data_IF_937114813986
#
_entry.id   IF_937114813986
#
_cell.length_a   1.000
_cell.length_b   1.000
_cell.length_c   1.000
_cell.angle_alpha   90.00
_cell.angle_beta   90.00
_cell.angle_gamma   90.00
#
_symmetry.space_group_name_H-M   'P 1'
#
loop_
_entity.id
_entity.type
_entity.pdbx_description
1 polymer ?
#
# COMPACT_ATOMS: atom_id res chain seq x y z
N UNK A 1 -9.53 -4.63 -20.34
CA UNK A 1 -9.29 -4.20 -18.68
C UNK A 1 -7.99 -4.03 -18.58
N UNK A 2 -7.12 -2.81 -18.20
CA UNK A 2 -5.88 -2.70 -18.07
C UNK A 2 -6.40 -2.69 -16.16
N UNK A 3 -5.48 -3.25 -15.04
CA UNK A 3 -6.02 -3.24 -13.38
C UNK A 3 -4.60 -3.00 -13.00
N UNK A 4 -4.80 -2.04 -12.29
CA UNK A 4 -3.53 -2.06 -11.38
C UNK A 4 -2.86 -2.92 -10.39
N UNK A 5 -1.87 -3.12 -10.67
CA UNK A 5 -1.37 -4.14 -9.65
C UNK A 5 -0.50 -3.65 -8.26
N UNK A 6 -0.57 -4.75 -7.31
CA UNK A 6 0.25 -4.04 -6.28
C UNK A 6 0.93 -5.52 -5.92
N UNK A 7 2.48 -4.63 -5.83
CA UNK A 7 3.32 -5.44 -5.14
C UNK A 7 4.06 -5.13 -3.31
N UNK A 8 3.80 -6.05 -2.51
CA UNK A 8 4.06 -5.37 -1.19
C UNK A 8 5.26 -5.83 -0.62
N UNK A 9 6.64 -5.49 -0.34
CA UNK A 9 7.81 -5.88 0.40
C UNK A 9 8.28 -5.63 2.14
N UNK A 10 8.40 -6.31 2.23
CA UNK A 10 8.57 -6.21 3.95
C UNK A 10 9.64 -7.11 4.48
N UNK A 11 10.59 -6.05 5.07
CA UNK A 11 11.88 -6.84 5.47
C UNK A 11 11.46 -7.63 6.48
N UNK A 12 11.98 -8.67 6.43
CA UNK A 12 12.05 -9.63 7.92
C UNK A 12 13.06 -8.87 8.87
N UNK A 13 13.95 -8.23 8.79
CA UNK A 13 14.82 -7.61 9.57
C UNK A 13 14.49 -7.19 10.85
N UNK A 14 13.40 -6.25 9.94
CA UNK A 14 12.49 -4.93 10.38
C UNK A 14 11.17 -5.44 11.76
N UNK A 15 11.21 -6.74 11.27
CA UNK A 15 9.82 -6.77 11.48
C UNK A 15 9.90 -9.08 11.63
N UNK A 16 10.59 -9.33 12.39
CA UNK A 16 10.57 -10.82 13.38
C UNK A 16 9.46 -11.51 13.31
N UNK A 17 8.22 -10.97 13.98
CA UNK A 17 6.88 -11.45 14.06
C UNK A 17 6.57 -12.09 12.58
N UNK A 18 6.17 -13.03 11.53
CA UNK A 18 5.44 -13.44 10.54
C UNK A 18 4.26 -13.02 11.19
N UNK A 19 3.28 -13.16 11.87
CA UNK A 19 2.34 -12.54 12.29
C UNK A 19 2.18 -10.76 12.16
N UNK A 20 3.09 -9.97 12.92
CA UNK A 20 2.93 -8.49 12.02
C UNK A 20 3.27 -7.79 10.69
N UNK A 21 4.57 -9.23 9.96
CA UNK A 21 4.52 -9.08 8.79
C UNK A 21 3.04 -9.36 7.95
N UNK A 22 2.64 -10.02 8.39
CA UNK A 22 1.13 -10.51 7.38
C UNK A 22 0.04 -9.31 7.89
N UNK A 23 0.03 -8.89 8.90
CA UNK A 23 -0.77 -7.98 9.62
C UNK A 23 -0.43 -6.09 8.51
N UNK A 24 0.88 -6.01 8.58
CA UNK A 24 1.30 -5.03 7.97
C UNK A 24 0.78 -5.05 6.01
N UNK A 25 0.97 -6.26 5.25
CA UNK A 25 0.70 -6.50 4.40
C UNK A 25 -1.06 -6.51 3.96
N UNK A 26 -1.80 -6.77 5.00
CA UNK A 26 -3.06 -7.18 5.38
C UNK A 26 -3.35 -5.52 4.99
N UNK A 27 -3.05 -4.50 5.85
CA UNK A 27 -3.20 -2.95 6.08
C UNK A 27 -3.30 -2.73 4.72
N UNK A 28 -1.81 -2.62 4.24
CA UNK A 28 -1.52 -1.95 2.81
C UNK A 28 -2.67 -2.89 1.46
N UNK A 29 -2.93 -4.14 1.48
CA UNK A 29 -3.64 -4.27 0.14
C UNK A 29 -5.08 -4.08 0.69
N UNK A 30 -5.77 -3.43 2.01
CA UNK A 30 -6.82 -3.74 2.19
C UNK A 30 -7.04 -2.33 1.85
N UNK A 31 -6.46 -0.82 2.08
CA UNK A 31 -6.31 0.06 1.54
C UNK A 31 -6.27 0.25 0.02
N UNK A 32 -5.18 -0.75 -0.75
CA UNK A 32 -5.33 -0.33 -2.04
C UNK A 32 -6.79 -0.82 -2.63
N UNK A 33 -7.12 -2.12 -1.70
CA UNK A 33 -8.63 -2.35 -2.96
C UNK A 33 -9.52 -1.24 -2.75
N UNK A 34 -9.72 -0.01 -1.93
CA UNK A 34 -10.73 0.81 -1.64
C UNK A 34 -10.06 1.62 -2.50
N UNK A 35 -8.88 1.58 -3.49
CA UNK A 35 -8.61 2.93 -3.76
C UNK A 35 -8.31 2.68 -5.43
N UNK A 36 -8.74 0.83 -5.79
CA UNK A 36 -8.49 0.35 -6.90
C UNK A 36 -9.15 1.12 -8.27
N UNK A 37 -10.13 1.58 -8.05
CA UNK A 37 -11.36 2.25 -9.45
C UNK A 37 -10.70 3.34 -9.35
N UNK A 38 -9.49 4.48 -8.61
CA UNK A 38 -9.16 5.57 -8.76
C UNK A 38 -7.63 5.01 -9.08
N UNK A 39 -7.19 4.23 -9.05
CA UNK A 39 -5.42 4.37 -9.35
C UNK A 39 -5.30 4.14 -11.01
N UNK A 40 -4.62 4.40 -11.78
CA UNK A 40 -4.29 4.34 -12.86
C UNK A 40 -3.70 2.47 -13.11
N UNK A 41 -3.66 2.14 -13.96
CA UNK A 41 -3.45 1.18 -14.39
C UNK A 41 -2.03 1.02 -14.55
N UNK A 42 -1.37 1.01 -13.70
CA UNK A 42 0.25 0.57 -13.18
C UNK A 42 0.59 -0.37 -12.54
N UNK A 43 1.56 -0.78 -12.19
CA UNK A 43 2.62 -1.64 -10.82
C UNK A 43 3.13 -0.94 -10.14
N UNK A 44 2.49 -0.93 -8.80
CA UNK A 44 2.84 -0.40 -7.57
C UNK A 44 3.61 -1.52 -6.45
N UNK A 45 5.01 -1.01 -6.01
CA UNK A 45 5.62 -1.86 -5.35
C UNK A 45 5.84 -0.93 -3.99
N UNK A 46 5.29 -1.40 -2.70
CA UNK A 46 5.13 -0.88 -1.49
C UNK A 46 6.15 -1.54 -0.54
N UNK A 47 6.96 -0.68 -0.77
CA UNK A 47 8.29 -1.25 0.73
C UNK A 47 8.10 -0.74 1.97
N UNK A 48 7.51 -1.58 3.07
CA UNK A 48 7.39 -1.39 4.85
C UNK A 48 8.64 -1.07 5.28
N UNK A 49 8.68 0.35 5.47
CA UNK A 49 10.00 0.93 6.28
C UNK A 49 9.97 0.21 7.91
N UNK A 50 10.95 0.39 8.48
CA UNK A 50 11.27 -0.04 10.00
C UNK A 50 10.17 1.11 10.62
N UNK A 51 9.63 0.76 12.04
CA UNK A 51 9.10 1.58 12.79
C UNK A 51 7.87 2.07 12.56
N UNK A 52 6.69 1.24 11.85
CA UNK A 52 5.48 1.62 12.03
C UNK A 52 4.82 1.09 12.53
N UNK A 53 4.09 2.37 12.70
CA UNK A 53 3.26 2.39 14.02
C UNK A 53 2.09 2.06 13.51
N UNK A 54 1.33 0.78 13.83
CA UNK A 54 -0.06 0.79 13.60
C UNK A 54 -0.79 1.88 13.32
N UNK A 55 -0.80 2.98 13.71
CA UNK A 55 -1.78 3.88 13.90
C UNK A 55 -2.03 4.69 12.75
N UNK A 56 -1.18 5.18 11.96
CA UNK A 56 -1.45 5.72 10.42
C UNK A 56 -2.09 4.87 9.36
N UNK A 57 -3.41 5.21 9.96
CA UNK A 57 -4.06 4.90 8.29
C UNK A 57 -4.81 6.06 7.57
N UNK A 58 -4.10 7.16 8.08
CA UNK A 58 -4.48 8.35 7.50
C UNK A 58 -3.16 8.51 6.36
N UNK A 59 -2.04 8.18 6.69
CA UNK A 59 -0.69 8.32 5.57
C UNK A 59 -0.92 7.56 4.25
N UNK A 60 -1.41 6.20 4.23
CA UNK A 60 -1.67 5.21 3.32
C UNK A 60 -2.80 5.70 2.18
N UNK A 61 -4.09 5.71 2.87
CA UNK A 61 -5.38 6.95 1.84
C UNK A 61 -4.41 7.84 1.16
N UNK A 62 -4.04 9.34 1.84
CA UNK A 62 -3.32 10.56 1.41
C UNK A 62 -2.25 10.17 0.60
N UNK A 63 -1.51 8.92 0.49
CA UNK A 63 -0.46 8.40 -0.21
C UNK A 63 -1.97 8.19 -2.14
N UNK A 64 -2.59 7.52 -1.73
CA UNK A 64 -3.17 6.88 -2.73
C UNK A 64 -4.38 8.34 -3.28
N UNK A 65 -4.92 9.03 -3.05
CA UNK A 65 -5.12 10.60 -3.28
C UNK A 65 -4.16 11.13 -3.68
N UNK A 66 -3.16 10.79 -3.51
CA UNK A 66 -2.17 12.01 -4.34
C UNK A 66 -1.64 11.57 -5.74
N UNK A 67 -1.82 9.75 -5.63
CA UNK A 67 -1.48 9.02 -7.20
C UNK A 67 -3.22 9.00 -8.15
N UNK A 68 -4.21 9.12 -7.95
CA UNK A 68 -5.21 9.16 -8.07
C UNK A 68 -5.64 10.04 -8.97
N UNK A 69 -4.85 11.38 -8.40
CA UNK A 69 -5.30 12.80 -8.94
C UNK A 69 -4.99 12.76 -10.74
N UNK A 70 -3.98 12.46 -10.84
CA UNK A 70 -2.78 12.75 -11.35
C UNK A 70 -3.31 12.19 -13.52
N UNK A 71 -4.55 12.29 -13.55
CA UNK A 71 -5.03 11.42 -14.86
C UNK A 71 -6.58 12.32 -15.56
N UNK A 72 -5.99 13.61 -15.73
CA UNK A 72 -6.69 14.55 -16.39
C UNK A 72 -5.84 15.82 -17.08
N UNK A 73 -4.68 14.66 -17.72
CA UNK A 73 -4.07 15.62 -19.00
C UNK A 73 -4.27 14.61 -20.27
#
# INVERSE_FOLDING_TARGET
MKIPRLGVSVKKSDYKLATHRNMLKRKVKTSFISFIEDLPAIDFIVMVGPGEKSNDKKTLNELWSSLGVKNNV
#
